data_IF_131666002478
#
_entry.id   IF_131666002478
#
_cell.length_a   1.000
_cell.length_b   1.000
_cell.length_c   1.000
_cell.angle_alpha   90.00
_cell.angle_beta   90.00
_cell.angle_gamma   90.00
#
_symmetry.space_group_name_H-M   'P 1'
#
loop_
_entity.id
_entity.type
_entity.pdbx_description
1 polymer ?
#
# COMPACT_ATOMS: atom_id res chain seq x y z
N UNK A 1 33.71 4.75 17.36
CA UNK A 1 32.64 2.97 18.27
C UNK A 1 31.81 3.01 17.35
N UNK A 2 31.83 1.86 16.46
CA UNK A 2 30.93 1.79 15.61
C UNK A 2 29.19 0.89 16.33
N UNK A 3 28.22 1.80 16.68
CA UNK A 3 26.94 1.63 16.96
C UNK A 3 26.60 0.48 16.41
N UNK A 4 26.23 -0.37 17.08
CA UNK A 4 25.56 -1.89 16.61
C UNK A 4 23.97 -1.53 15.87
N UNK A 5 23.98 -1.19 14.85
CA UNK A 5 22.14 -0.94 14.37
C UNK A 5 21.34 -1.97 14.67
N UNK A 6 20.86 -2.12 15.36
CA UNK A 6 19.84 -3.01 16.15
C UNK A 6 18.58 -2.99 14.84
N UNK A 7 18.47 -4.08 13.39
CA UNK A 7 17.70 -4.29 13.14
C UNK A 7 16.80 -5.09 13.62
N UNK A 8 15.06 -4.47 14.00
CA UNK A 8 14.07 -5.31 14.20
C UNK A 8 13.07 -5.00 13.47
N UNK A 9 12.46 -5.98 13.31
CA UNK A 9 11.21 -6.32 12.57
C UNK A 9 9.99 -4.87 13.03
N UNK A 10 9.23 -4.59 11.44
CA UNK A 10 8.46 -3.51 11.60
C UNK A 10 7.37 -4.05 11.31
N UNK A 11 5.84 -4.14 11.58
CA UNK A 11 4.64 -4.77 11.74
C UNK A 11 4.11 -3.48 10.58
N UNK A 12 3.52 -3.84 9.50
CA UNK A 12 3.01 -2.83 8.39
C UNK A 12 1.35 -3.27 8.01
N UNK A 13 0.38 -3.14 9.01
CA UNK A 13 -0.99 -3.39 8.94
C UNK A 13 -1.67 -2.74 7.71
N UNK A 14 -2.41 -3.53 6.85
CA UNK A 14 -3.14 -2.83 5.70
C UNK A 14 -4.34 -3.00 6.03
N UNK A 15 -5.00 -2.14 6.39
CA UNK A 15 -6.85 -2.62 6.37
C UNK A 15 -7.24 -2.43 5.44
N UNK A 16 -8.26 -3.26 4.94
CA UNK A 16 -9.36 -3.00 4.14
C UNK A 16 -10.86 -2.18 4.50
N UNK A 17 -10.67 -1.29 4.80
CA UNK A 17 -11.89 -0.49 5.38
C UNK A 17 -13.07 0.02 4.31
N UNK A 18 -12.73 -0.78 3.19
CA UNK A 18 -12.98 -0.01 1.91
C UNK A 18 -14.83 -1.55 1.55
N UNK A 19 -15.41 -0.99 0.89
CA UNK A 19 -16.46 -1.86 0.55
C UNK A 19 -16.02 -2.99 -0.64
N UNK A 20 -15.22 -2.40 -1.01
CA UNK A 20 -14.35 -3.42 -2.24
C UNK A 20 -13.14 -4.19 -1.73
N UNK A 21 -13.34 -5.27 -2.72
CA UNK A 21 -12.05 -5.98 -2.83
C UNK A 21 -10.83 -5.48 -3.25
N UNK A 22 -9.42 -5.51 -2.56
CA UNK A 22 -8.25 -4.61 -2.45
C UNK A 22 -7.01 -6.05 -3.02
N UNK A 23 -6.34 -5.28 -3.97
CA UNK A 23 -5.33 -6.32 -3.82
C UNK A 23 -4.02 -5.47 -3.74
N UNK A 24 -3.18 -6.20 -3.01
CA UNK A 24 -2.10 -5.39 -2.98
C UNK A 24 -0.82 -6.11 -3.67
N UNK A 25 0.35 -5.63 -3.93
CA UNK A 25 0.94 -6.28 -4.78
C UNK A 25 3.06 -5.52 -4.42
N UNK A 26 3.52 -6.30 -4.49
CA UNK A 26 4.82 -5.30 -4.86
C UNK A 26 5.21 -4.38 -5.89
N UNK A 27 5.45 -3.38 -5.92
CA UNK A 27 5.73 -2.15 -6.71
C UNK A 27 6.34 -2.54 -8.23
N UNK A 28 7.57 -3.21 -7.98
CA UNK A 28 8.00 -3.91 -8.87
C UNK A 28 7.95 -5.14 -9.81
N UNK A 29 6.98 -5.93 -9.04
CA UNK A 29 5.97 -7.20 -9.88
C UNK A 29 4.39 -7.16 -10.26
N UNK A 30 4.67 -5.53 -10.37
CA UNK A 30 2.65 -4.96 -10.34
C UNK A 30 2.80 -4.87 -11.77
N UNK A 31 1.78 -5.75 -12.71
CA UNK A 31 1.46 -6.18 -13.95
C UNK A 31 2.39 -7.32 -14.32
N UNK A 32 3.52 -8.14 -13.68
CA UNK A 32 3.20 -9.59 -13.98
C UNK A 32 2.71 -10.35 -13.44
N UNK A 33 1.85 -11.62 -13.37
CA UNK A 33 1.40 -12.41 -12.90
C UNK A 33 1.80 -13.10 -11.57
N UNK A 34 2.19 -11.81 -11.01
CA UNK A 34 2.98 -12.19 -9.41
C UNK A 34 2.44 -12.19 -7.88
N UNK A 35 2.57 -12.83 -7.24
CA UNK A 35 1.91 -12.55 -5.78
C UNK A 35 1.12 -11.84 -5.40
N UNK A 36 -0.09 -11.32 -5.76
CA UNK A 36 -0.81 -10.50 -5.29
C UNK A 36 -1.97 -11.19 -4.09
N UNK A 37 -1.68 -10.17 -3.09
CA UNK A 37 -2.77 -10.61 -2.15
C UNK A 37 -3.69 -9.91 -1.96
N UNK A 38 -5.03 -10.59 -2.24
CA UNK A 38 -6.26 -10.13 -2.03
C UNK A 38 -6.89 -9.78 -0.83
N UNK A 39 -7.30 -8.66 -0.45
CA UNK A 39 -7.87 -8.45 0.72
C UNK A 39 -9.41 -8.19 0.49
N UNK A 40 -10.23 -9.05 1.50
CA UNK A 40 -11.87 -8.57 1.43
C UNK A 40 -12.02 -7.88 2.24
N UNK A 41 -12.93 -7.15 1.78
CA UNK A 41 -13.87 -5.49 2.49
C UNK A 41 -13.41 -6.11 3.92
N UNK A 42 -13.04 -5.40 4.82
CA UNK A 42 -12.89 -5.74 6.46
C UNK A 42 -11.81 -6.26 6.54
N UNK A 43 -10.96 -7.22 6.11
CA UNK A 43 -9.94 -7.65 5.96
C UNK A 43 -8.35 -7.05 6.43
N UNK A 44 -7.39 -7.52 6.80
CA UNK A 44 -6.52 -6.61 7.06
C UNK A 44 -5.19 -7.35 6.86
N UNK A 45 -3.83 -6.88 6.01
CA UNK A 45 -2.90 -8.00 6.40
C UNK A 45 -1.56 -7.12 6.60
N UNK A 46 -1.16 -8.27 7.25
CA UNK A 46 0.21 -7.28 8.28
C UNK A 46 1.30 -7.80 7.50
N UNK A 47 2.29 -6.87 7.35
CA UNK A 47 3.88 -7.44 6.53
C UNK A 47 4.54 -7.03 7.17
N UNK A 48 5.93 -8.15 7.37
CA UNK A 48 6.81 -7.97 7.99
C UNK A 48 7.87 -6.95 7.59
N UNK A 49 8.68 -5.91 8.20
CA UNK A 49 8.97 -5.03 7.30
C UNK A 49 10.55 -5.07 8.12
N UNK A 50 12.00 -5.44 7.37
CA UNK A 50 13.15 -4.64 7.99
C UNK A 50 12.78 -2.75 8.56
N UNK A 51 13.82 -3.00 9.71
CA UNK A 51 13.41 -1.08 10.21
C UNK A 51 14.14 -0.88 9.40
N UNK A 52 13.75 0.96 9.02
CA UNK A 52 14.70 1.69 8.09
C UNK A 52 15.28 1.33 6.73
N UNK A 53 14.47 0.26 6.24
CA UNK A 53 13.87 -0.39 4.79
C UNK A 53 13.28 0.34 3.85
N UNK A 54 13.42 0.37 2.65
CA UNK A 54 12.19 0.86 1.78
C UNK A 54 11.25 -0.05 0.72
N UNK A 55 10.31 -0.41 1.49
CA UNK A 55 9.13 -1.29 0.69
C UNK A 55 8.56 -0.22 -0.24
N UNK A 56 7.90 -1.34 -1.53
CA UNK A 56 7.04 -0.37 -2.33
C UNK A 56 6.38 -1.37 -2.51
N UNK A 57 4.63 -0.97 -2.57
CA UNK A 57 3.54 -1.48 -2.81
C UNK A 57 2.79 -0.79 -3.77
N UNK A 58 1.91 -2.10 -4.45
CA UNK A 58 0.95 -1.12 -5.67
C UNK A 58 -0.40 -1.63 -4.77
N UNK A 59 -1.37 -0.72 -4.55
CA UNK A 59 -2.43 -1.19 -3.86
C UNK A 59 -3.74 -0.90 -5.24
N UNK A 60 -4.15 -2.03 -5.65
CA UNK A 60 -5.40 -2.12 -6.57
C UNK A 60 -6.78 -1.98 -5.74
N UNK A 61 -7.54 -1.25 -5.87
CA UNK A 61 -8.95 -0.98 -5.45
C UNK A 61 -10.06 -1.28 -6.57
N UNK A 62 -10.77 -1.74 -7.04
CA UNK A 62 -12.19 -2.59 -7.32
C UNK A 62 -13.50 -1.65 -7.61
N UNK A 63 -13.09 0.19 -7.36
CA UNK A 63 -14.98 0.65 -7.29
C UNK A 63 -16.08 -0.30 -8.11
N UNK A 64 -16.90 -0.77 -7.55
CA UNK A 64 -17.92 -1.79 -8.11
C UNK A 64 -18.33 -0.30 -8.88
N UNK A 65 -18.83 1.09 -8.99
CA UNK A 65 -19.21 1.94 -9.88
C UNK A 65 -18.21 2.48 -11.21
N UNK A 66 -16.96 2.24 -10.88
CA UNK A 66 -15.55 2.27 -11.56
C UNK A 66 -15.78 1.49 -12.71
N UNK A 67 -15.26 2.24 -14.06
CA UNK A 67 -15.14 1.39 -15.19
C UNK A 67 -13.61 1.52 -15.07
N UNK A 68 -12.74 1.63 -14.40
CA UNK A 68 -11.69 1.90 -14.31
C UNK A 68 -11.35 1.87 -12.41
N UNK A 69 -10.13 0.78 -12.72
CA UNK A 69 -9.58 0.62 -11.10
C UNK A 69 -8.00 1.85 -10.52
N UNK A 70 -8.84 1.84 -9.10
CA UNK A 70 -7.48 3.43 -8.91
C UNK A 70 -6.17 2.00 -8.06
N UNK A 71 -5.63 2.95 -8.64
CA UNK A 71 -3.96 2.28 -7.94
C UNK A 71 -3.25 3.55 -7.58
N UNK A 72 -2.50 3.15 -6.07
CA UNK A 72 -1.84 3.58 -5.41
C UNK A 72 -0.78 3.36 -5.09
N UNK A 73 0.67 3.76 -5.21
CA UNK A 73 2.02 3.04 -4.94
C UNK A 73 2.51 3.58 -4.10
N UNK A 74 2.38 2.88 -2.91
CA UNK A 74 2.49 3.05 -1.43
C UNK A 74 4.19 2.61 -0.94
N UNK A 75 5.09 3.44 -0.65
CA UNK A 75 6.13 3.74 0.01
C UNK A 75 6.52 3.34 1.62
N UNK A 76 6.85 2.68 2.22
CA UNK A 76 6.51 2.11 3.55
C UNK A 76 8.12 2.14 3.77
N UNK A 77 8.61 3.35 4.85
CA UNK A 77 9.74 3.21 5.31
C UNK A 77 9.88 3.94 6.71
N UNK A 78 9.48 2.95 7.67
CA UNK A 78 9.42 3.28 8.90
C UNK A 78 10.40 2.69 9.95
N UNK A 79 10.45 2.66 11.08
CA UNK A 79 11.34 2.55 12.73
C UNK A 79 9.95 2.14 13.53
N UNK A 80 8.72 1.88 13.54
CA UNK A 80 7.82 1.70 13.96
C UNK A 80 6.99 0.52 13.48
N UNK A 81 6.24 0.11 14.22
CA UNK A 81 4.99 -0.70 13.59
C UNK A 81 3.79 0.24 13.15
N UNK A 82 3.38 -0.02 11.99
CA UNK A 82 2.28 1.18 11.31
C UNK A 82 0.83 0.55 10.72
N UNK A 83 -0.34 1.30 10.99
CA UNK A 83 -1.64 1.21 10.38
C UNK A 83 -1.95 1.99 9.88
N UNK A 84 -2.14 1.22 8.25
CA UNK A 84 -2.59 2.02 6.80
C UNK A 84 -3.82 1.43 6.52
N UNK A 85 -5.24 1.98 6.68
CA UNK A 85 -6.10 2.05 6.62
C UNK A 85 -6.39 2.67 4.58
N UNK A 86 -6.83 1.61 4.02
CA UNK A 86 -7.16 1.97 2.69
C UNK A 86 -7.56 2.53 2.11
N UNK A 87 -9.03 3.39 2.47
CA UNK A 87 -9.34 4.55 2.38
C UNK A 87 -8.77 5.48 2.30
N UNK A 88 -7.79 6.14 3.56
CA UNK A 88 -6.36 6.81 3.57
C UNK A 88 -5.77 7.46 2.36
N UNK A 89 -5.82 5.65 1.78
CA UNK A 89 -4.18 5.98 0.39
C UNK A 89 -5.12 6.36 -0.78
N UNK A 90 -6.35 6.45 -0.74
CA UNK A 90 -7.41 6.46 -1.93
C UNK A 90 -8.26 8.22 -1.49
N UNK A 91 -8.31 8.60 -0.42
CA UNK A 91 -8.79 9.68 -0.02
C UNK A 91 -8.16 11.10 -0.34
N UNK A 92 -6.44 11.18 -0.89
CA UNK A 92 -6.28 12.43 -0.92
C UNK A 92 -5.49 12.45 -2.55
N UNK A 93 -6.56 12.81 -3.57
CA UNK A 93 -5.99 13.15 -4.39
C UNK A 93 -5.34 14.41 -4.80
N UNK A 94 -5.63 15.48 -4.05
CA UNK A 94 -5.21 16.97 -4.10
C UNK A 94 -4.11 17.84 -3.43
N UNK A 95 -3.24 16.88 -2.71
CA UNK A 95 -1.93 17.50 -1.56
C UNK A 95 -0.78 17.57 -2.56
N UNK A 96 -0.80 18.10 -3.67
CA UNK A 96 0.03 18.67 -4.56
C UNK A 96 1.03 18.90 -4.00
N UNK A 97 0.67 19.03 -2.28
CA UNK A 97 1.72 19.96 -1.45
C UNK A 97 1.96 19.17 -0.05
N UNK A 98 2.20 17.95 -0.03
CA UNK A 98 1.98 17.29 1.74
C UNK A 98 3.70 16.87 1.26
N UNK A 99 4.35 17.49 1.60
CA UNK A 99 5.85 17.79 1.80
C UNK A 99 6.39 16.11 1.84
N UNK A 100 7.23 15.18 1.08
CA UNK A 100 7.41 14.36 1.07
C UNK A 100 8.27 13.64 2.37
N UNK A 101 8.12 14.99 3.56
CA UNK A 101 9.04 14.95 4.78
C UNK A 101 8.38 14.64 5.58
N UNK A 102 7.18 14.86 5.82
CA UNK A 102 6.12 13.97 6.82
C UNK A 102 5.44 12.77 6.51
N UNK A 103 6.09 12.27 6.71
CA UNK A 103 5.27 10.49 6.46
C UNK A 103 3.89 10.16 7.51
N UNK A 104 3.39 9.95 6.88
CA UNK A 104 2.15 10.00 8.09
C UNK A 104 2.44 8.39 8.66
N UNK A 105 3.15 8.39 9.52
CA UNK A 105 3.60 7.00 10.26
C UNK A 105 4.42 6.02 9.51
N UNK A 106 5.45 6.78 8.68
CA UNK A 106 6.39 6.17 7.61
C UNK A 106 6.12 5.37 6.17
N UNK A 107 4.85 5.90 6.41
CA UNK A 107 3.93 5.37 5.05
C UNK A 107 3.63 6.73 3.79
N UNK A 108 4.02 6.16 2.72
CA UNK A 108 4.00 7.64 1.53
C UNK A 108 3.65 7.33 0.72
N UNK A 109 1.74 8.01 -0.45
CA UNK A 109 1.80 7.23 -1.60
C UNK A 109 2.92 8.22 -2.52
N UNK A 110 3.23 7.70 -3.29
CA UNK A 110 4.05 8.18 -4.55
C UNK A 110 3.47 8.49 -5.52
N UNK A 111 2.68 7.64 -6.05
CA UNK A 111 1.83 8.16 -7.29
C UNK A 111 0.79 7.37 -7.09
N UNK A 112 -0.70 7.88 -7.55
CA UNK A 112 -1.99 7.47 -7.92
C UNK A 112 -2.45 7.75 -9.27
N UNK A 113 -2.32 6.14 -9.58
CA UNK A 113 -3.45 6.38 -11.28
C UNK A 113 -4.33 5.18 -11.14
N UNK A 114 -4.94 5.33 -12.76
CA UNK A 114 -6.18 4.67 -13.32
C UNK A 114 -5.71 3.89 -14.04
N UNK A 115 -6.02 2.43 -13.35
CA UNK A 115 -5.71 1.42 -14.51
C UNK A 115 -7.03 0.99 -15.00
N UNK A 116 -7.25 0.71 -16.45
CA UNK A 116 -8.51 0.50 -17.18
C UNK A 116 -8.32 -1.16 -17.30
N UNK A 117 -7.09 -1.56 -17.13
CA UNK A 117 -6.82 -3.10 -17.06
C UNK A 117 -8.01 -3.95 -16.40
N UNK A 118 -8.59 -4.54 -16.79
CA UNK A 118 -9.72 -5.76 -16.18
C UNK A 118 -9.02 -6.88 -15.51
N UNK A 119 -8.27 -6.66 -14.30
CA UNK A 119 -8.06 -8.09 -13.58
C UNK A 119 -9.32 -9.10 -13.12
N UNK A 120 -9.71 -9.41 -13.95
CA UNK A 120 -10.38 -10.92 -13.94
C UNK A 120 -9.77 -11.22 -12.65
N UNK A 121 -11.01 -11.26 -11.06
CA UNK A 121 -10.84 -12.19 -10.49
C UNK A 121 -11.64 -13.20 -10.49
N UNK A 122 -10.57 -14.14 -11.21
CA UNK A 122 -11.68 -15.83 -11.80
C UNK A 122 -11.07 -16.38 -10.06
N UNK A 123 -12.04 -16.38 -9.72
CA UNK A 123 -12.79 -17.11 -8.54
C UNK A 123 -12.66 -18.74 -8.56
#
# INVERSE_FOLDING_TARGET
>A
MPSHVQSYEILLDFSNDTSAAVSIQLAQEYGQNSNAVLLDPSEKLTLILDSGSVYRYAVKTGGQSSSFYKVANVRARSWRDIQCNISNLFACPNSLYRDPSLPIDGVVVDRLWRDYKISMYLE
#
